data_IF_662052484878
#
_entry.id   IF_662052484878
#
_cell.length_a   1.000
_cell.length_b   1.000
_cell.length_c   1.000
_cell.angle_alpha   90.00
_cell.angle_beta   90.00
_cell.angle_gamma   90.00
#
_symmetry.space_group_name_H-M   'P 1'
#
loop_
_entity.id
_entity.type
_entity.pdbx_description
1 polymer ?
#
# COMPACT_ATOMS: atom_id res chain seq x y z
N UNK A 1 -2.71 8.40 -14.56
CA UNK A 1 -1.29 8.66 -13.92
C UNK A 1 -1.64 9.78 -13.26
N UNK A 2 -0.74 9.63 -12.02
CA UNK A 2 -0.75 10.95 -11.04
C UNK A 2 1.38 10.62 -10.88
N UNK A 3 1.68 12.32 -10.57
CA UNK A 3 3.06 12.04 -10.96
C UNK A 3 3.45 13.28 -9.15
N UNK A 4 4.43 12.83 -8.57
CA UNK A 4 5.23 13.23 -7.74
C UNK A 4 6.30 14.40 -7.80
N UNK A 5 6.35 15.15 -7.79
CA UNK A 5 7.54 15.85 -7.61
C UNK A 5 8.37 16.66 -6.17
N UNK A 6 8.98 16.40 -5.35
CA UNK A 6 9.71 17.05 -4.24
C UNK A 6 11.03 17.44 -4.15
N UNK A 7 11.16 18.50 -4.25
CA UNK A 7 11.93 19.37 -4.08
C UNK A 7 12.98 19.82 -2.80
N UNK A 8 14.21 19.79 -2.81
CA UNK A 8 14.63 20.06 -1.90
C UNK A 8 15.08 21.78 -1.77
N UNK A 9 14.63 22.64 -1.28
CA UNK A 9 15.29 24.09 -1.78
C UNK A 9 16.33 24.11 -0.76
N UNK A 10 16.92 23.49 -0.29
CA UNK A 10 18.23 23.86 0.34
C UNK A 10 19.27 23.68 -0.03
N UNK A 11 20.61 24.55 -0.08
CA UNK A 11 21.76 24.30 -0.61
C UNK A 11 22.78 23.33 -0.08
N UNK A 12 22.76 23.79 1.52
CA UNK A 12 23.31 22.52 2.06
C UNK A 12 23.07 20.78 3.34
N UNK A 13 21.70 20.89 3.38
CA UNK A 13 20.80 20.33 3.92
C UNK A 13 20.43 19.40 3.02
N UNK A 14 20.26 18.17 3.59
CA UNK A 14 19.53 16.58 2.86
C UNK A 14 18.45 16.93 3.52
N UNK A 15 17.14 16.67 2.59
CA UNK A 15 15.80 16.56 2.80
C UNK A 15 15.40 14.89 3.36
N UNK A 16 14.94 14.75 4.58
CA UNK A 16 14.29 13.60 4.99
C UNK A 16 13.06 13.51 4.66
N UNK A 17 12.13 12.50 3.91
CA UNK A 17 11.00 12.80 4.24
C UNK A 17 9.86 11.42 3.73
N UNK A 18 8.42 11.09 3.70
CA UNK A 18 7.98 10.39 3.56
C UNK A 18 6.61 10.75 2.60
N UNK A 19 6.50 10.18 1.58
CA UNK A 19 4.99 9.97 0.58
C UNK A 19 4.61 8.90 0.13
N UNK A 20 3.31 9.30 0.42
CA UNK A 20 1.98 7.97 -0.21
C UNK A 20 0.76 8.64 -1.07
N UNK A 21 -0.01 7.54 -1.24
CA UNK A 21 -1.33 7.77 -1.64
C UNK A 21 -1.96 7.04 -1.02
N UNK A 22 -3.26 7.56 -0.97
CA UNK A 22 -4.67 6.12 -0.37
C UNK A 22 -5.78 6.45 -0.92
N UNK A 23 -6.10 6.27 -2.34
CA UNK A 23 -7.00 6.21 -3.22
C UNK A 23 -7.65 4.61 -2.31
N UNK A 24 -9.15 4.67 -2.43
CA UNK A 24 -10.29 3.95 -1.88
C UNK A 24 -10.97 3.99 -3.33
N UNK A 25 -11.21 2.30 -3.64
CA UNK A 25 -11.81 2.10 -4.73
C UNK A 25 -13.58 1.20 -4.26
N UNK A 26 -14.59 1.25 -4.78
CA UNK A 26 -15.52 0.89 -4.57
C UNK A 26 -15.89 -0.61 -5.03
N UNK A 27 -15.97 -1.88 -4.18
CA UNK A 27 -16.15 -3.14 -4.32
C UNK A 27 -17.49 -3.68 -3.99
N UNK A 28 -18.69 -4.00 -5.50
CA UNK A 28 -17.90 -3.87 -6.95
C UNK A 28 -18.81 -2.37 -6.79
N UNK A 29 -18.07 -1.95 -8.52
CA UNK A 29 -18.02 -0.32 -9.03
C UNK A 29 -19.50 -0.16 -8.69
N UNK A 30 -20.23 -1.45 -8.99
CA UNK A 30 -22.37 -1.54 -8.97
C UNK A 30 -22.63 -1.22 -7.61
N UNK A 31 -21.70 -1.20 -6.67
CA UNK A 31 -22.49 -1.42 -5.10
C UNK A 31 -22.33 -3.03 -5.25
N UNK A 32 -22.66 -3.78 -3.92
CA UNK A 32 -22.88 -4.99 -3.40
C UNK A 32 -21.93 -5.49 -2.18
N UNK A 33 -20.84 -4.51 -2.09
CA UNK A 33 -20.18 -4.35 -0.71
C UNK A 33 -19.01 -5.46 -1.13
N UNK A 34 -17.91 -5.59 -0.57
CA UNK A 34 -16.15 -6.33 -0.96
C UNK A 34 -16.47 -7.73 -0.65
N UNK A 35 -17.27 -8.58 0.24
CA UNK A 35 -17.67 -9.74 -0.03
C UNK A 35 -17.00 -10.46 -1.67
N UNK A 36 -16.80 -10.88 -1.78
CA UNK A 36 -16.63 -12.30 -2.82
C UNK A 36 -15.65 -11.58 -4.13
N UNK A 37 -15.71 -10.21 -3.66
CA UNK A 37 -14.28 -9.22 -4.59
C UNK A 37 -12.90 -10.07 -4.35
N UNK A 38 -12.14 -9.84 -5.38
CA UNK A 38 -10.76 -10.38 -5.30
C UNK A 38 -9.89 -9.28 -5.43
N UNK A 39 -8.65 -9.39 -4.36
CA UNK A 39 -7.36 -8.74 -4.67
C UNK A 39 -6.40 -9.56 -5.34
N UNK A 40 -5.60 -8.94 -6.96
CA UNK A 40 -4.95 -9.12 -7.50
C UNK A 40 -3.68 -9.18 -7.35
N UNK A 41 -2.57 -9.97 -7.45
CA UNK A 41 -1.27 -9.58 -8.01
C UNK A 41 -0.32 -10.27 -8.51
N UNK A 42 0.66 -9.68 -9.24
CA UNK A 42 1.90 -10.21 -10.04
C UNK A 42 2.87 -11.25 -9.27
N UNK A 43 2.70 -11.88 -8.58
CA UNK A 43 3.73 -12.77 -8.26
C UNK A 43 3.51 -14.06 -8.15
N UNK A 44 4.33 -15.00 -7.88
CA UNK A 44 4.20 -16.43 -8.29
C UNK A 44 4.12 -17.60 -6.95
N UNK A 45 3.98 -16.66 -5.92
CA UNK A 45 3.25 -17.36 -4.50
C UNK A 45 2.50 -16.51 -3.49
N UNK A 46 2.72 -16.84 -2.30
CA UNK A 46 2.23 -15.90 -1.18
C UNK A 46 2.62 -14.69 -1.06
N UNK A 47 1.89 -13.56 -0.68
CA UNK A 47 2.19 -12.33 -0.20
C UNK A 47 2.67 -12.24 1.08
N UNK A 48 3.90 -11.81 1.38
CA UNK A 48 3.38 -11.13 2.88
C UNK A 48 3.59 -9.41 2.99
N UNK A 49 3.01 -9.55 4.35
CA UNK A 49 2.37 -8.50 4.85
C UNK A 49 3.20 -8.18 6.31
N UNK A 50 3.03 -6.96 7.33
CA UNK A 50 2.69 -6.65 8.55
C UNK A 50 1.59 -5.56 9.33
N UNK A 51 1.53 -5.71 10.34
CA UNK A 51 0.67 -5.49 10.71
C UNK A 51 1.00 -4.20 11.36
N UNK A 52 -0.31 -3.38 12.59
CA UNK A 52 0.24 -2.44 13.18
C UNK A 52 -0.36 -3.15 14.61
N UNK A 53 0.64 -2.61 15.66
CA UNK A 53 0.36 -2.60 16.61
C UNK A 53 -0.70 -1.33 17.28
N UNK A 54 -1.46 -1.60 18.70
CA UNK A 54 -2.21 -1.01 19.67
C UNK A 54 -1.73 0.56 19.38
N UNK A 55 -0.61 0.83 19.41
CA UNK A 55 -0.02 2.35 19.12
C UNK A 55 0.40 2.90 17.71
N UNK A 56 -0.09 1.73 16.66
CA UNK A 56 -0.21 2.32 15.07
C UNK A 56 1.28 2.15 14.85
N UNK A 57 2.30 1.10 15.52
CA UNK A 57 3.49 1.31 15.10
C UNK A 57 3.45 0.14 14.09
N UNK A 58 4.67 -0.65 12.88
CA UNK A 58 4.59 -1.83 12.48
C UNK A 58 5.22 -2.68 13.29
N UNK A 59 4.58 -3.89 13.67
CA UNK A 59 5.36 -5.19 14.11
C UNK A 59 6.48 -5.94 13.56
N UNK A 60 7.21 -6.80 14.28
CA UNK A 60 8.18 -7.56 13.89
C UNK A 60 8.09 -9.09 13.20
N UNK A 61 6.79 -9.26 12.92
CA UNK A 61 6.53 -10.53 13.12
C UNK A 61 5.18 -10.55 11.50
N UNK A 62 6.43 -11.07 10.17
CA UNK A 62 5.70 -10.59 9.10
C UNK A 62 4.45 -11.85 9.49
N UNK A 63 3.44 -11.84 8.56
CA UNK A 63 2.06 -12.82 8.16
C UNK A 63 2.42 -13.29 6.45
N UNK A 64 1.47 -14.22 6.21
CA UNK A 64 1.23 -14.58 4.71
C UNK A 64 -0.19 -14.60 4.69
N UNK A 65 -0.68 -14.01 3.34
CA UNK A 65 -1.33 -14.11 2.71
C UNK A 65 -1.80 -15.02 1.39
N UNK A 66 -2.56 -16.50 1.71
CA UNK A 66 -2.36 -17.44 0.50
C UNK A 66 -2.67 -16.86 -0.41
N UNK A 67 -2.68 -17.06 -1.48
CA UNK A 67 -3.10 -16.50 -2.89
C UNK A 67 -3.09 -17.82 -3.87
N UNK A 68 -4.23 -17.77 -4.28
CA UNK A 68 -4.63 -18.84 -5.41
C UNK A 68 -4.79 -18.37 -6.73
N UNK A 69 -3.53 -18.71 -7.31
CA UNK A 69 -3.39 -18.24 -9.07
C UNK A 69 -3.50 -16.46 -8.95
N UNK A 70 -2.56 -16.08 -7.83
CA UNK A 70 -2.32 -14.88 -7.79
C UNK A 70 -3.30 -13.54 -6.99
N UNK A 71 -4.66 -14.25 -7.06
CA UNK A 71 -5.57 -13.72 -6.67
C UNK A 71 -6.09 -14.16 -4.94
N UNK A 72 -6.51 -13.13 -3.97
CA UNK A 72 -7.04 -13.37 -2.86
C UNK A 72 -8.59 -12.65 -2.67
N UNK A 73 -8.72 -13.76 -2.31
CA UNK A 73 -10.89 -13.39 -1.85
C UNK A 73 -10.89 -12.74 -0.75
N UNK A 74 -11.33 -11.27 -1.14
CA UNK A 74 -11.66 -10.31 -0.30
C UNK A 74 -12.99 -11.02 0.53
N UNK A 75 -12.75 -10.92 1.77
CA UNK A 75 -13.91 -11.28 2.98
C UNK A 75 -14.51 -9.89 4.20
N UNK A 76 -15.32 -10.22 4.98
CA UNK A 76 -15.33 -9.49 6.15
C UNK A 76 -14.77 -9.42 7.13
N UNK A 77 -13.73 -8.64 7.58
CA UNK A 77 -13.08 -8.55 8.98
C UNK A 77 -11.65 -8.90 8.51
N UNK A 78 -11.42 -8.89 6.96
CA UNK A 78 -9.78 -8.75 6.51
C UNK A 78 -9.23 -7.67 7.19
N UNK A 79 -9.79 -6.60 7.29
CA UNK A 79 -9.00 -5.07 7.71
C UNK A 79 -9.75 -5.16 9.14
N UNK A 80 -9.83 -5.93 9.74
CA UNK A 80 -9.95 -5.74 11.37
C UNK A 80 -8.65 -5.56 12.51
N UNK A 81 -7.80 -5.48 11.46
CA UNK A 81 -6.38 -5.75 12.34
C UNK A 81 -5.71 -4.90 11.73
N UNK A 82 -6.54 -3.52 11.31
CA UNK A 82 -5.65 -2.70 10.35
C UNK A 82 -5.05 -3.09 9.07
N UNK A 83 -4.31 -2.07 8.37
CA UNK A 83 -3.75 -2.08 6.91
C UNK A 83 -3.01 -3.31 6.77
N UNK A 84 -3.02 -4.40 6.09
CA UNK A 84 -2.11 -4.88 5.26
C UNK A 84 -0.95 -4.21 4.57
N UNK A 85 0.55 -4.22 5.24
CA UNK A 85 1.66 -3.30 5.14
C UNK A 85 2.64 -4.53 4.05
N UNK A 86 2.51 -3.96 2.62
CA UNK A 86 3.19 -5.02 2.07
C UNK A 86 4.65 -4.31 1.53
N UNK A 87 5.75 -4.92 2.34
CA UNK A 87 6.75 -4.29 2.24
C UNK A 87 7.81 -5.43 1.30
N UNK A 88 9.44 -4.75 0.59
CA UNK A 88 10.28 -5.35 0.17
C UNK A 88 9.76 -5.33 -1.75
N UNK A 89 9.13 -4.59 -1.91
CA UNK A 89 8.79 -4.41 -3.64
C UNK A 89 8.52 -5.61 -4.07
N UNK A 90 7.10 -6.28 -3.49
CA UNK A 90 7.18 -7.67 -3.89
C UNK A 90 6.06 -7.92 -5.15
N UNK A 91 5.56 -6.90 -5.63
CA UNK A 91 4.97 -6.38 -7.02
C UNK A 91 5.04 -5.22 -6.66
N UNK A 92 5.06 -4.65 -8.14
CA UNK A 92 4.77 -3.63 -8.69
C UNK A 92 3.07 -2.92 -9.32
N UNK A 93 2.43 -4.18 -8.78
CA UNK A 93 1.05 -4.17 -9.51
C UNK A 93 0.29 -4.57 -9.10
N UNK A 94 -1.20 -4.18 -8.43
CA UNK A 94 -2.27 -4.92 -7.33
C UNK A 94 -3.66 -4.23 -8.05
N UNK A 95 -4.56 -5.33 -8.48
CA UNK A 95 -6.04 -5.06 -8.97
C UNK A 95 -6.81 -5.32 -8.35
N UNK A 96 -8.08 -5.19 -8.07
CA UNK A 96 -9.61 -5.32 -7.66
C UNK A 96 -10.31 -5.97 -8.88
N UNK A 97 -10.88 -7.21 -8.53
CA UNK A 97 -11.61 -7.60 -9.56
C UNK A 97 -12.84 -8.87 -8.79
N UNK A 98 -13.84 -8.98 -9.53
CA UNK A 98 -15.10 -9.01 -9.44
C UNK A 98 -15.31 -10.23 -9.19
N UNK A 99 -17.03 -10.69 -8.96
CA UNK A 99 -16.78 -12.19 -8.21
C UNK A 99 -16.46 -13.37 -10.00
N UNK A 100 -16.42 -12.96 -10.81
CA UNK A 100 -16.04 -13.57 -12.02
C UNK A 100 -14.70 -13.64 -12.13
N UNK A 101 -14.21 -12.86 -11.39
CA UNK A 101 -12.72 -12.68 -11.14
C UNK A 101 -11.89 -11.73 -12.24
N UNK A 102 -12.80 -10.98 -13.09
CA UNK A 102 -12.49 -10.21 -14.03
C UNK A 102 -11.73 -8.72 -13.25
N UNK A 103 -10.60 -7.75 -13.94
CA UNK A 103 -10.24 -6.58 -12.86
C UNK A 103 -11.00 -5.31 -13.75
N UNK A 104 -11.67 -5.02 -12.72
CA UNK A 104 -12.23 -3.86 -12.42
C UNK A 104 -11.55 -2.72 -12.80
N UNK A 105 -10.52 -2.35 -11.43
CA UNK A 105 -9.33 -1.37 -11.03
C UNK A 105 -7.51 -2.29 -10.95
N UNK A 106 -6.98 -1.29 -11.92
CA UNK A 106 -5.68 -2.10 -11.46
C UNK A 106 -4.66 -0.47 -11.15
N UNK A 107 -3.72 -0.46 -9.83
CA UNK A 107 -2.54 -0.08 -9.71
C UNK A 107 -1.53 -0.25 -9.89
N UNK A 108 -0.61 0.45 -10.50
CA UNK A 108 0.33 0.05 -10.65
C UNK A 108 1.51 0.91 -10.43
N UNK A 109 2.58 1.00 -9.45
CA UNK A 109 3.42 1.38 -9.04
C UNK A 109 4.85 1.40 -9.27
N UNK A 110 5.99 2.01 -8.71
CA UNK A 110 7.47 1.58 -8.71
C UNK A 110 7.84 1.59 -7.16
N UNK A 111 6.70 1.97 -5.86
CA UNK A 111 6.71 2.12 -4.62
C UNK A 111 7.38 0.40 -4.16
N UNK A 112 8.46 1.10 -3.06
CA UNK A 112 9.28 -0.11 -2.30
C UNK A 112 7.75 -0.79 -1.14
N UNK A 113 6.77 -0.09 -1.29
CA UNK A 113 5.96 -1.07 -0.24
C UNK A 113 4.59 0.08 -0.39
N UNK A 114 3.03 -0.82 -0.14
CA UNK A 114 2.22 -0.69 -0.33
C UNK A 114 1.37 -0.87 0.94
N UNK A 115 -0.18 -0.15 0.90
CA UNK A 115 -0.50 -0.57 2.18
C UNK A 115 -2.22 -0.94 1.53
N UNK A 116 -3.13 -1.98 2.01
CA UNK A 116 -4.24 -2.35 1.39
C UNK A 116 -4.89 -2.19 3.15
N UNK A 117 -6.12 -1.73 2.50
CA UNK A 117 -6.85 -1.18 3.59
C UNK A 117 -8.17 -1.07 3.67
N UNK A 118 -9.24 -1.22 4.56
CA UNK A 118 -10.69 -0.85 4.64
C UNK A 118 -11.23 -0.58 6.07
N UNK A 119 -11.76 0.44 6.22
CA UNK A 119 -12.12 0.59 7.56
C UNK A 119 -13.04 -0.54 8.36
N UNK A 120 -12.20 -0.81 9.37
CA UNK A 120 -12.70 -2.04 10.44
C UNK A 120 -13.87 -1.82 10.90
N UNK A 121 -14.45 -2.75 10.82
CA UNK A 121 -16.05 -3.15 11.39
C UNK A 121 -17.16 -2.28 10.78
N UNK A 122 -16.85 -1.50 10.16
CA UNK A 122 -17.59 -0.69 9.37
C UNK A 122 -18.29 -1.19 8.17
N UNK A 123 -17.95 -2.04 6.96
CA UNK A 123 -18.35 -3.14 6.00
C UNK A 123 -18.16 -2.38 5.11
N UNK A 124 -17.32 -1.19 5.11
CA UNK A 124 -17.13 -0.43 4.22
C UNK A 124 -16.88 -0.59 2.44
N UNK A 125 -17.99 -0.32 1.81
CA UNK A 125 -17.85 -1.23 0.37
C UNK A 125 -16.60 -0.39 -0.50
N UNK A 126 -15.96 -0.38 -0.22
CA UNK A 126 -14.14 0.09 -0.57
C UNK A 126 -12.96 -0.70 0.27
N UNK A 127 -11.90 -0.59 -1.11
CA UNK A 127 -10.61 -1.03 -0.59
C UNK A 127 -9.76 0.29 -1.01
N UNK A 128 -9.08 0.45 -0.08
CA UNK A 128 -7.67 1.22 -0.42
C UNK A 128 -6.53 0.32 -1.36
N UNK A 129 -6.13 0.78 -1.84
CA UNK A 129 -4.72 0.34 -2.61
C UNK A 129 -3.68 1.19 -2.91
N UNK A 130 -2.85 1.57 -1.74
CA UNK A 130 -2.05 2.90 -1.38
C UNK A 130 -0.49 2.84 -1.48
N UNK A 131 0.24 2.73 -2.87
CA UNK A 131 1.78 3.05 -2.93
C UNK A 131 2.59 4.14 -2.00
N UNK A 132 3.34 3.71 -1.30
CA UNK A 132 3.84 3.94 -0.37
C UNK A 132 5.70 5.18 -0.65
N UNK A 133 6.51 5.73 -0.50
CA UNK A 133 7.61 5.85 -0.20
C UNK A 133 8.28 6.26 1.52
N UNK A 134 8.09 5.36 1.95
CA UNK A 134 8.02 5.62 3.28
C UNK A 134 6.61 5.03 4.41
N UNK A 135 7.09 4.64 5.84
CA UNK A 135 5.76 4.32 6.64
C UNK A 135 5.63 4.54 7.63
N UNK A 136 4.81 4.78 8.64
CA UNK A 136 5.22 4.59 10.46
C UNK A 136 6.14 3.85 10.89
N UNK A 137 6.80 3.93 12.24
CA UNK A 137 7.74 3.57 12.48
C UNK A 137 7.55 2.12 12.98
N UNK A 138 8.49 1.44 12.77
CA UNK A 138 8.67 0.11 13.69
C UNK A 138 8.21 -0.14 14.94
N UNK A 139 7.94 -0.60 15.81
CA UNK A 139 7.63 -0.77 16.72
C UNK A 139 8.94 -0.72 18.25
N UNK A 140 10.23 -1.38 17.60
CA UNK A 140 11.71 -0.77 18.47
C UNK A 140 12.51 0.48 18.00
N UNK A 141 12.12 0.98 16.88
CA UNK A 141 12.43 2.54 16.23
C UNK A 141 12.67 3.49 17.45
N UNK A 142 13.79 3.96 17.57
CA UNK A 142 13.99 5.15 18.77
C UNK A 142 14.83 5.73 17.81
N UNK A 143 15.26 5.95 16.79
CA UNK A 143 16.00 6.84 15.77
C UNK A 143 15.36 7.64 15.24
N UNK A 144 16.10 8.77 14.72
CA UNK A 144 15.66 10.08 13.82
C UNK A 144 15.15 9.88 12.09
N UNK A 145 14.12 10.90 11.50
CA UNK A 145 14.29 10.95 10.13
C UNK A 145 15.23 10.51 9.38
N UNK A 146 16.34 10.25 9.15
CA UNK A 146 17.66 9.60 8.72
C UNK A 146 17.77 8.40 8.57
N UNK A 147 17.55 7.65 9.95
CA UNK A 147 17.07 6.27 9.69
C UNK A 147 15.87 5.89 9.91
N UNK A 148 15.18 6.04 9.20
CA UNK A 148 13.72 5.66 9.81
C UNK A 148 13.56 4.70 8.21
N UNK A 149 13.08 3.30 8.16
CA UNK A 149 12.98 2.79 7.11
C UNK A 149 11.87 3.06 5.85
N UNK A 150 11.99 3.03 4.87
CA UNK A 150 11.58 3.48 3.61
C UNK A 150 11.35 4.77 3.70
N UNK A 151 12.21 5.56 4.38
CA UNK A 151 12.08 7.18 4.32
C UNK A 151 13.24 7.25 3.14
N UNK A 152 13.01 8.68 2.95
CA UNK A 152 13.01 9.13 1.41
C UNK A 152 14.48 10.09 1.84
N UNK A 153 15.45 10.55 0.94
CA UNK A 153 16.13 11.73 0.58
C UNK A 153 16.48 11.59 -0.32
N UNK A 154 16.49 13.54 -0.53
CA UNK A 154 17.17 14.36 -1.22
C UNK A 154 17.93 15.07 -1.31
N UNK A 155 19.29 14.83 -1.70
CA UNK A 155 20.27 16.18 -1.52
C UNK A 155 19.70 17.42 -1.92
N UNK A 156 20.29 18.74 -1.68
CA UNK A 156 20.59 19.75 -1.51
C UNK A 156 20.47 20.21 -3.21
N UNK A 157 19.06 21.03 -3.38
CA UNK A 157 18.96 21.36 -4.74
C UNK A 157 18.81 20.14 -5.66
N UNK A 158 18.58 19.09 -5.17
CA UNK A 158 17.96 18.03 -5.98
C UNK A 158 16.38 17.84 -5.90
N UNK A 159 15.73 16.91 -6.59
CA UNK A 159 14.24 16.70 -6.88
C UNK A 159 14.02 15.03 -6.76
N UNK A 160 13.16 14.58 -5.92
CA UNK A 160 12.50 13.01 -5.98
C UNK A 160 11.80 13.24 -7.10
N UNK A 161 11.03 12.22 -7.87
CA UNK A 161 10.31 12.16 -8.72
C UNK A 161 9.81 10.89 -8.62
N UNK A 162 8.37 10.56 -8.62
CA UNK A 162 7.72 9.29 -8.84
C UNK A 162 6.74 9.12 -9.10
N UNK A 163 5.85 8.02 -9.68
CA UNK A 163 4.52 8.03 -10.06
C UNK A 163 4.23 6.99 -9.91
N UNK A 164 2.32 7.14 -9.51
CA UNK A 164 1.37 5.94 -9.13
C UNK A 164 0.39 5.95 -10.84
N UNK A 165 -0.04 4.67 -11.24
CA UNK A 165 -1.06 5.04 -12.37
C UNK A 165 -2.38 3.91 -11.71
N UNK A 166 -3.53 4.28 -11.91
CA UNK A 166 -4.85 3.69 -11.56
C UNK A 166 -5.17 3.57 -13.45
N UNK A 167 -5.77 2.11 -13.65
CA UNK A 167 -6.78 1.75 -14.67
C UNK A 167 -8.10 1.72 -14.40
N UNK A 168 -8.83 1.92 -14.96
CA UNK A 168 -10.25 1.38 -14.70
C UNK A 168 -10.58 0.85 -16.28
N UNK A 169 -11.42 -0.43 -15.74
CA UNK A 169 -12.02 -0.73 -16.99
C UNK A 169 -12.52 -2.56 -16.79
#
# INVERSE_FOLDING_TARGET
RVLWEVRNPSEEKDLYFSIGAHPAFLCPPCGGGMDGCYLGFDLPGDLSYRLLNSQGLVTKQPHTLPLQNGLFRLYPGLFDRDALIVEGKQTGRVWLADGEKKPFVTVEFNAPLFGIWSPAGKNAPFVCIEPWYGRCDAEDFSGDLTQREYGSRVSPGQAFRENYCIQIG
#
